data_IF_067353192744
#
_entry.id   IF_067353192744
#
_cell.length_a   1.000
_cell.length_b   1.000
_cell.length_c   1.000
_cell.angle_alpha   90.00
_cell.angle_beta   90.00
_cell.angle_gamma   90.00
#
_symmetry.space_group_name_H-M   'P 1'
#
loop_
_entity.id
_entity.type
_entity.pdbx_description
1 polymer ?
#
# COMPACT_ATOMS: atom_id res chain seq x y z
N UNK A 1 0.45 -34.53 -13.66
CA UNK A 1 1.30 -33.43 -13.40
C UNK A 1 2.90 -34.20 -13.80
N UNK A 2 3.80 -34.13 -14.42
CA UNK A 2 4.94 -34.79 -13.65
C UNK A 2 5.83 -34.84 -12.82
N UNK A 3 5.96 -35.66 -12.16
CA UNK A 3 6.58 -35.53 -10.70
C UNK A 3 8.09 -34.28 -11.15
N UNK A 4 7.95 -33.96 -10.25
CA UNK A 4 9.91 -33.09 -10.14
C UNK A 4 11.10 -34.30 -9.85
N UNK A 5 11.75 -34.04 -10.64
CA UNK A 5 13.06 -35.21 -11.22
C UNK A 5 14.29 -34.61 -10.10
N UNK A 6 14.09 -33.32 -9.71
CA UNK A 6 15.31 -33.00 -9.03
C UNK A 6 14.93 -31.84 -8.68
N UNK A 7 15.74 -31.02 -7.86
CA UNK A 7 15.46 -29.50 -6.95
C UNK A 7 15.37 -28.32 -8.07
N UNK A 8 16.01 -28.20 -9.02
CA UNK A 8 15.48 -27.27 -9.87
C UNK A 8 14.60 -27.29 -9.67
N UNK A 9 13.62 -28.26 -10.67
CA UNK A 9 12.30 -28.27 -10.80
C UNK A 9 11.43 -28.39 -10.12
N UNK A 10 11.70 -28.56 -8.85
CA UNK A 10 11.17 -28.32 -7.58
C UNK A 10 10.64 -26.67 -7.40
N UNK A 11 11.70 -26.06 -7.25
CA UNK A 11 12.35 -24.56 -7.34
C UNK A 11 11.23 -23.93 -8.82
N UNK A 12 11.65 -24.10 -9.71
CA UNK A 12 10.77 -24.21 -11.06
C UNK A 12 9.24 -24.14 -10.83
N UNK A 13 8.54 -25.15 -9.81
CA UNK A 13 7.15 -24.98 -9.63
C UNK A 13 6.81 -24.14 -8.70
N UNK A 14 7.69 -24.21 -7.64
CA UNK A 14 7.05 -23.22 -6.52
C UNK A 14 7.06 -21.70 -6.88
N UNK A 15 8.07 -21.15 -8.10
CA UNK A 15 8.00 -20.00 -8.56
C UNK A 15 7.28 -19.67 -9.73
N UNK A 16 6.82 -21.06 -10.40
CA UNK A 16 5.69 -20.53 -11.62
C UNK A 16 4.17 -20.69 -10.73
N UNK A 17 4.35 -21.65 -9.49
CA UNK A 17 3.11 -21.13 -8.61
C UNK A 17 2.86 -19.96 -7.85
N UNK A 18 3.81 -19.51 -7.03
CA UNK A 18 4.11 -18.09 -7.15
C UNK A 18 3.51 -16.88 -7.92
N UNK A 19 4.18 -16.70 -8.93
CA UNK A 19 3.69 -16.16 -10.33
C UNK A 19 2.30 -15.96 -10.39
N UNK A 20 2.18 -17.48 -11.01
CA UNK A 20 0.15 -17.60 -11.26
C UNK A 20 -0.38 -16.78 -10.22
N UNK A 21 -0.25 -17.27 -8.77
CA UNK A 21 -1.01 -16.37 -7.60
C UNK A 21 -0.80 -15.03 -7.58
N UNK A 22 0.22 -14.30 -8.20
CA UNK A 22 0.82 -12.70 -8.16
C UNK A 22 0.00 -12.21 -8.93
N UNK A 23 -0.03 -12.86 -10.59
CA UNK A 23 -1.21 -12.79 -11.53
C UNK A 23 -2.58 -12.92 -11.48
N UNK A 24 -2.99 -14.05 -11.29
CA UNK A 24 -4.24 -13.86 -11.16
C UNK A 24 -5.29 -13.43 -10.19
N UNK A 25 -3.89 -13.47 -8.57
CA UNK A 25 -4.94 -13.10 -7.81
C UNK A 25 -4.76 -11.44 -7.24
N UNK A 26 -6.01 -10.94 -7.40
CA UNK A 26 -5.79 -9.06 -6.85
C UNK A 26 -5.64 -8.60 -5.15
N UNK A 27 -5.81 -9.76 -4.55
CA UNK A 27 -6.02 -9.74 -3.01
C UNK A 27 -4.09 -10.52 -2.76
N UNK A 28 -3.79 -11.23 -2.88
CA UNK A 28 -2.48 -11.52 -3.03
C UNK A 28 -1.45 -10.29 -3.18
N UNK A 29 -1.73 -9.30 -4.81
CA UNK A 29 -1.01 -7.96 -4.63
C UNK A 29 -1.32 -7.11 -3.62
N UNK A 30 -2.47 -7.00 -3.49
CA UNK A 30 -2.54 -5.75 -2.67
C UNK A 30 -1.86 -6.33 -1.17
N UNK A 31 -1.72 -7.35 -0.77
CA UNK A 31 -1.50 -8.22 0.61
C UNK A 31 0.50 -7.79 0.88
N UNK A 32 1.07 -8.08 -0.54
CA UNK A 32 2.31 -7.80 -1.04
C UNK A 32 2.48 -6.13 -1.09
N UNK A 33 2.05 -5.93 -1.67
CA UNK A 33 2.05 -3.70 -1.92
C UNK A 33 2.15 -3.45 -0.11
N UNK A 34 0.76 -4.30 0.30
CA UNK A 34 0.94 -3.70 1.96
C UNK A 34 2.51 -4.16 2.65
N UNK A 35 2.63 -4.91 2.53
CA UNK A 35 4.13 -5.75 3.00
C UNK A 35 5.36 -5.04 2.60
N UNK A 36 5.15 -4.98 1.74
CA UNK A 36 6.34 -3.73 1.02
C UNK A 36 6.19 -2.87 1.63
N UNK A 37 5.08 -2.03 2.00
CA UNK A 37 4.90 -0.84 2.59
C UNK A 37 5.58 -0.57 4.29
N UNK A 38 5.22 -2.04 4.84
CA UNK A 38 5.04 -1.75 5.91
C UNK A 38 6.44 -2.35 6.45
N UNK A 39 7.40 -2.92 5.50
CA UNK A 39 8.82 -3.12 5.77
C UNK A 39 9.31 -2.17 5.20
N UNK A 40 9.10 -1.13 4.56
CA UNK A 40 10.09 0.46 4.07
C UNK A 40 9.71 1.06 5.33
N UNK A 41 8.45 1.30 5.68
CA UNK A 41 8.26 2.19 7.36
C UNK A 41 8.90 1.30 8.38
N UNK A 42 8.85 0.04 8.84
CA UNK A 42 9.56 -0.57 9.58
C UNK A 42 11.04 -0.21 9.72
N UNK A 43 11.67 0.18 8.02
CA UNK A 43 13.45 0.32 8.05
C UNK A 43 13.23 1.35 8.52
N UNK A 44 12.30 2.61 8.18
CA UNK A 44 12.58 4.27 8.31
C UNK A 44 12.13 4.25 9.98
N UNK A 45 11.24 3.52 10.75
CA UNK A 45 11.24 3.74 11.76
C UNK A 45 12.23 3.13 12.59
N UNK A 46 13.22 2.45 12.02
CA UNK A 46 14.24 1.70 13.03
C UNK A 46 13.82 0.71 13.52
N UNK A 47 13.32 -0.13 13.46
CA UNK A 47 12.90 -0.82 13.90
C UNK A 47 13.42 -2.03 14.57
N UNK A 48 13.93 -2.55 16.12
CA UNK A 48 14.90 -3.17 16.23
C UNK A 48 14.80 -4.88 15.47
N UNK A 49 15.93 -5.52 15.78
CA UNK A 49 15.59 -6.46 14.79
C UNK A 49 14.37 -7.40 15.07
N UNK A 50 14.11 -8.03 15.86
CA UNK A 50 13.49 -9.04 17.04
C UNK A 50 12.21 -8.11 16.54
N UNK A 51 11.58 -6.69 16.55
CA UNK A 51 10.09 -6.50 15.95
C UNK A 51 9.95 -6.81 14.27
N UNK A 52 11.64 -6.28 13.59
CA UNK A 52 10.62 -6.44 12.03
C UNK A 52 10.85 -7.93 12.08
N UNK A 53 11.69 -8.95 12.53
CA UNK A 53 11.55 -10.50 12.30
C UNK A 53 10.14 -10.72 12.78
N UNK A 54 9.65 -10.58 13.76
CA UNK A 54 7.98 -10.37 13.95
C UNK A 54 7.14 -10.30 13.12
N UNK A 55 7.19 -8.69 12.41
CA UNK A 55 6.25 -8.08 11.24
C UNK A 55 6.79 -8.72 10.56
N UNK A 56 7.52 -9.19 9.84
CA UNK A 56 8.35 -10.18 8.56
C UNK A 56 7.55 -11.58 8.75
N UNK A 57 7.35 -12.38 9.84
CA UNK A 57 6.92 -13.42 10.09
C UNK A 57 5.27 -13.55 10.05
N UNK A 58 4.43 -11.99 10.54
CA UNK A 58 3.31 -12.50 10.67
C UNK A 58 2.90 -12.11 8.79
N UNK A 59 3.62 -10.70 8.14
CA UNK A 59 3.47 -10.54 6.57
C UNK A 59 3.26 -12.17 5.77
N UNK A 60 3.97 -12.88 6.56
CA UNK A 60 4.50 -14.35 5.50
C UNK A 60 3.45 -15.22 5.99
N UNK A 61 3.18 -15.31 7.28
CA UNK A 61 1.73 -16.01 7.27
C UNK A 61 0.53 -15.41 6.42
N UNK A 62 0.04 -14.27 6.26
CA UNK A 62 -0.88 -13.55 5.62
C UNK A 62 -0.67 -14.19 4.06
N UNK A 63 0.32 -14.24 3.47
CA UNK A 63 0.66 -14.72 2.25
C UNK A 63 0.60 -16.59 2.10
N UNK A 64 1.03 -16.76 3.03
CA UNK A 64 1.26 -18.18 3.16
C UNK A 64 -0.51 -18.47 3.19
N UNK A 65 -1.15 -18.41 3.85
CA UNK A 65 -2.70 -18.37 3.73
C UNK A 65 -3.56 -17.74 2.82
N UNK A 66 -3.34 -17.09 2.15
CA UNK A 66 -3.48 -16.22 0.26
C UNK A 66 -3.19 -17.26 -0.62
N UNK A 67 -2.04 -17.94 -0.39
CA UNK A 67 -1.50 -18.89 -1.69
C UNK A 67 -2.43 -20.12 -1.27
N UNK A 68 -2.82 -20.63 0.14
CA UNK A 68 -3.48 -21.62 0.30
C UNK A 68 -4.87 -21.65 0.02
N UNK A 69 -5.52 -20.13 -0.17
CA UNK A 69 -6.96 -19.89 -0.56
C UNK A 69 -7.02 -19.95 -2.22
N UNK A 70 -6.01 -19.60 -2.66
CA UNK A 70 -5.44 -19.78 -3.95
C UNK A 70 -5.66 -21.01 -4.72
N UNK A 71 -4.92 -21.84 -3.40
CA UNK A 71 -4.85 -23.42 -4.47
C UNK A 71 -5.78 -23.85 -4.15
N UNK A 72 -7.30 -23.76 -2.79
CA UNK A 72 -8.33 -24.53 -2.40
C UNK A 72 -9.26 -24.01 -3.46
N UNK A 73 -9.15 -22.70 -3.62
CA UNK A 73 -9.97 -22.04 -4.97
C UNK A 73 -9.96 -22.79 -6.26
N UNK A 74 -8.69 -23.21 -6.69
CA UNK A 74 -8.23 -24.07 -8.16
C UNK A 74 -8.82 -25.71 -7.76
N UNK A 75 -8.61 -25.99 -7.01
CA UNK A 75 -9.54 -27.51 -6.45
C UNK A 75 -10.90 -27.27 -6.72
N UNK A 76 -11.53 -26.43 -5.90
CA UNK A 76 -13.19 -26.71 -5.82
C UNK A 76 -13.70 -26.49 -7.16
N UNK A 77 -12.62 -25.29 -8.23
CA UNK A 77 -13.65 -24.90 -9.09
C UNK A 77 -13.26 -26.03 -10.13
N UNK A 78 -11.88 -26.72 -10.35
CA UNK A 78 -11.92 -28.19 -10.56
C UNK A 78 -12.95 -29.18 -10.41
N UNK A 79 -13.17 -29.05 -9.29
CA UNK A 79 -14.46 -30.61 -8.71
C UNK A 79 -15.47 -30.51 -8.61
N UNK A 80 -16.43 -28.79 -8.73
CA UNK A 80 -17.43 -28.91 -8.41
C UNK A 80 -17.97 -27.58 -9.93
N UNK A 81 -17.69 -27.44 -11.16
CA UNK A 81 -18.03 -26.84 -11.92
C UNK A 81 -19.25 -25.94 -11.83
N UNK A 82 -20.63 -26.96 -11.08
CA UNK A 82 -21.51 -25.92 -10.15
C UNK A 82 -21.63 -25.72 -8.87
N UNK A 83 -22.45 -24.49 -8.71
CA UNK A 83 -22.72 -24.28 -7.33
C UNK A 83 -22.82 -25.83 -6.56
N UNK A 84 -22.05 -26.01 -5.06
CA UNK A 84 -22.24 -27.31 -4.52
C UNK A 84 -22.26 -26.69 -2.93
N UNK A 85 -23.13 -26.49 -2.25
CA UNK A 85 -22.79 -26.39 -0.77
C UNK A 85 -21.98 -26.93 -0.02
N UNK A 86 -21.20 -27.75 -0.32
CA UNK A 86 -19.99 -27.89 0.16
C UNK A 86 -18.25 -27.29 -0.35
N UNK A 87 -18.74 -27.00 -1.54
CA UNK A 87 -17.73 -26.04 -2.43
C UNK A 87 -18.27 -24.89 -1.65
N UNK A 88 -18.91 -24.19 -1.71
CA UNK A 88 -19.08 -22.85 -1.01
C UNK A 88 -18.42 -22.89 0.81
N UNK A 89 -18.92 -23.82 1.19
CA UNK A 89 -18.47 -24.12 2.47
C UNK A 89 -16.85 -24.09 2.55
N UNK A 90 -16.03 -24.93 1.40
CA UNK A 90 -14.44 -24.95 1.15
C UNK A 90 -13.79 -23.21 1.18
N UNK A 91 -14.83 -23.01 0.01
CA UNK A 91 -14.30 -21.43 -0.31
C UNK A 91 -14.55 -20.17 0.98
N UNK A 92 -15.44 -20.29 1.42
CA UNK A 92 -15.55 -19.66 2.50
C UNK A 92 -14.48 -19.67 3.51
N UNK A 93 -14.16 -20.83 4.13
CA UNK A 93 -13.19 -21.21 5.31
C UNK A 93 -11.90 -21.15 4.85
N UNK A 94 -11.70 -20.90 3.60
CA UNK A 94 -10.55 -20.76 2.80
C UNK A 94 -10.30 -19.02 3.01
N UNK A 95 -11.18 -18.63 2.60
CA UNK A 95 -11.15 -16.81 2.61
C UNK A 95 -11.07 -16.55 4.20
N UNK A 96 -12.13 -17.26 5.10
CA UNK A 96 -11.73 -16.89 6.11
C UNK A 96 -10.89 -16.92 7.19
N UNK A 97 -9.60 -18.35 6.98
CA UNK A 97 -8.30 -18.33 7.29
C UNK A 97 -7.48 -16.83 7.03
N UNK A 98 -8.07 -16.32 5.41
CA UNK A 98 -6.85 -15.37 5.44
C UNK A 98 -7.35 -14.09 6.33
N UNK A 99 -8.41 -14.05 5.84
CA UNK A 99 -8.91 -12.78 7.21
C UNK A 99 -8.19 -12.76 8.58
N UNK A 100 -8.43 -14.57 8.93
CA UNK A 100 -7.86 -14.11 10.82
C UNK A 100 -6.37 -13.85 10.68
N UNK A 101 -5.49 -14.46 9.29
CA UNK A 101 -4.26 -14.13 9.14
C UNK A 101 -3.76 -12.51 9.14
N UNK A 102 -4.91 -11.84 8.35
CA UNK A 102 -4.72 -10.62 8.07
C UNK A 102 -5.13 -10.19 9.64
N UNK A 103 -5.76 -10.66 10.13
CA UNK A 103 -6.34 -9.45 11.52
C UNK A 103 -5.56 -9.53 12.56
N UNK A 104 -4.71 -11.08 12.56
CA UNK A 104 -3.13 -11.28 13.45
C UNK A 104 -1.93 -10.30 12.81
N UNK A 105 -1.97 -10.11 11.65
CA UNK A 105 -0.83 -9.37 11.30
C UNK A 105 -1.38 -7.79 11.36
N UNK A 106 -2.24 -7.44 11.57
CA UNK A 106 -2.66 -5.78 11.21
C UNK A 106 -2.60 -5.51 13.05
N UNK A 107 -3.08 -6.54 13.77
CA UNK A 107 -3.41 -6.16 15.52
C UNK A 107 -1.30 -6.11 15.81
N UNK A 108 -0.40 -7.28 15.24
CA UNK A 108 0.75 -7.05 15.55
C UNK A 108 1.70 -5.66 15.04
N UNK A 109 1.07 -5.32 13.89
CA UNK A 109 1.59 -4.14 13.04
C UNK A 109 1.25 -2.83 14.06
N UNK A 110 0.05 -3.16 14.30
CA UNK A 110 -0.31 -1.92 15.11
C UNK A 110 0.49 -1.72 17.01
N UNK A 111 0.57 -2.55 17.35
CA UNK A 111 1.03 -3.06 18.65
C UNK A 111 2.79 -2.60 18.31
N UNK A 112 3.32 -2.84 17.02
CA UNK A 112 4.93 -2.73 16.75
C UNK A 112 5.06 -1.07 16.35
N UNK A 113 4.05 -0.58 15.44
CA UNK A 113 3.95 0.69 15.03
C UNK A 113 3.81 1.85 15.67
N UNK A 114 2.32 1.55 16.43
CA UNK A 114 1.90 2.71 16.90
C UNK A 114 2.27 3.62 18.16
N UNK A 115 3.16 2.78 18.77
CA UNK A 115 4.39 3.95 20.13
C UNK A 115 5.24 4.89 19.18
N UNK A 116 6.11 4.07 18.06
CA UNK A 116 7.22 4.43 17.46
C UNK A 116 6.43 6.04 16.48
N UNK A 117 5.33 5.71 15.91
CA UNK A 117 4.81 6.48 15.29
C UNK A 117 4.22 8.00 15.78
N UNK A 118 3.51 7.35 17.39
CA UNK A 118 3.13 8.12 18.15
C UNK A 118 4.28 9.16 18.27
N UNK A 119 5.83 8.35 18.61
CA UNK A 119 6.85 8.96 19.35
C UNK A 119 7.35 10.30 18.07
N UNK A 120 7.81 9.89 17.14
CA UNK A 120 8.25 10.47 15.66
C UNK A 120 7.14 11.64 15.38
N UNK A 121 6.11 11.12 15.07
CA UNK A 121 5.06 12.45 15.26
C UNK A 121 5.17 13.61 16.44
N UNK A 122 5.06 13.52 17.67
CA UNK A 122 5.68 14.24 18.43
C UNK A 122 6.78 14.87 18.75
N UNK A 123 7.97 14.46 18.42
CA UNK A 123 9.39 15.13 17.57
C UNK A 123 8.95 15.89 16.64
N UNK A 124 8.10 15.60 15.82
CA UNK A 124 8.45 16.23 14.46
C UNK A 124 7.60 17.88 14.40
N UNK A 125 6.49 17.46 15.61
CA UNK A 125 5.52 18.45 16.04
C UNK A 125 6.39 19.42 16.68
N UNK A 126 7.57 19.42 17.50
CA UNK A 126 8.21 19.71 18.41
C UNK A 126 9.12 20.35 17.56
N UNK A 127 9.79 20.28 16.54
CA UNK A 127 10.71 20.56 15.49
C UNK A 127 10.01 21.52 15.08
N UNK A 128 8.58 20.88 14.73
CA UNK A 128 7.69 22.05 13.75
C UNK A 128 7.38 23.60 14.84
N UNK A 129 7.40 23.69 15.61
CA UNK A 129 6.37 24.32 16.47
C UNK A 129 7.81 25.68 17.00
N UNK A 130 9.07 25.21 17.01
CA UNK A 130 10.20 25.75 17.23
C UNK A 130 11.08 26.42 16.23
N UNK A 131 10.62 27.87 16.05
CA UNK A 131 10.49 28.75 14.90
C UNK A 131 10.56 28.57 13.59
N UNK A 132 10.46 27.26 13.00
CA UNK A 132 10.27 27.06 11.56
C UNK A 132 9.27 27.00 10.83
N UNK A 133 8.19 26.58 11.72
CA UNK A 133 6.48 27.10 10.72
C UNK A 133 6.36 28.54 10.45
N UNK A 134 6.85 29.17 11.54
CA UNK A 134 6.16 30.70 11.27
C UNK A 134 7.02 31.12 10.02
N UNK A 135 8.72 31.49 10.14
CA UNK A 135 9.39 31.52 8.62
C UNK A 135 8.87 30.52 7.35
N UNK A 136 8.54 29.22 7.53
CA UNK A 136 8.15 28.74 6.50
C UNK A 136 6.50 29.28 5.70
N UNK A 137 5.88 29.89 6.90
CA UNK A 137 4.90 30.32 6.57
C UNK A 137 4.98 31.61 6.33
N UNK A 138 6.17 32.63 6.56
CA UNK A 138 6.53 33.75 6.40
C UNK A 138 6.77 33.35 4.93
N UNK A 139 8.04 32.71 4.63
CA UNK A 139 8.28 32.79 3.11
C UNK A 139 6.86 31.97 2.44
N UNK A 140 6.29 31.56 2.26
CA UNK A 140 5.35 31.04 1.61
C UNK A 140 4.01 32.70 1.04
N UNK A 141 3.97 33.31 2.36
CA UNK A 141 3.06 34.63 2.26
C UNK A 141 4.51 35.44 1.15
N UNK A 142 5.51 36.02 1.53
CA UNK A 142 6.40 36.58 0.71
C UNK A 142 6.21 35.88 -0.99
N UNK A 143 6.32 34.82 -1.28
CA UNK A 143 6.32 34.11 -2.42
C UNK A 143 5.05 34.37 -3.28
N UNK A 144 3.91 34.64 -2.44
CA UNK A 144 2.65 34.69 -2.59
C UNK A 144 2.48 36.20 -3.09
N UNK A 145 2.87 37.09 -2.26
CA UNK A 145 2.76 38.24 -2.19
C UNK A 145 3.98 38.90 -3.98
N UNK A 146 4.81 38.04 -3.89
CA UNK A 146 6.12 38.16 -5.36
C UNK A 146 5.07 37.81 -6.61
N UNK A 147 4.50 36.85 -6.10
CA UNK A 147 3.16 36.16 -7.49
C UNK A 147 2.30 37.41 -7.97
N UNK A 148 1.99 37.62 -6.75
CA UNK A 148 0.69 38.66 -6.92
C UNK A 148 1.06 39.94 -7.43
N UNK A 149 2.37 40.17 -7.21
CA UNK A 149 2.87 41.50 -7.71
C UNK A 149 3.31 41.39 -9.18
N UNK A 150 3.73 40.20 -9.61
CA UNK A 150 4.60 39.98 -10.80
C UNK A 150 3.15 39.42 -12.11
N UNK A 151 2.10 38.97 -11.69
CA UNK A 151 0.85 38.14 -12.14
C UNK A 151 -0.29 38.60 -12.21
N UNK A 152 -0.17 40.26 -11.19
CA UNK A 152 -1.59 41.51 -11.58
C UNK A 152 -0.78 42.00 -12.88
N UNK A 153 -1.55 41.34 -13.98
CA UNK A 153 -1.27 42.22 -15.11
C UNK A 153 -1.52 43.16 -15.26
N UNK A 154 -0.78 44.41 -15.58
CA UNK A 154 -1.19 45.75 -16.04
C UNK A 154 -2.20 45.74 -17.46
N UNK A 155 -3.62 45.38 -16.82
CA UNK A 155 -4.75 45.24 -17.48
C UNK A 155 -5.63 46.47 -17.68
N UNK A 156 -5.17 47.54 -17.18
CA UNK A 156 -6.22 48.71 -17.51
C UNK A 156 -5.36 49.09 -18.78
N UNK A 157 -5.28 48.65 -19.67
CA UNK A 157 -4.91 49.85 -20.78
C UNK A 157 -5.57 48.96 -22.06
N UNK A 158 -6.67 48.47 -22.50
CA UNK A 158 -7.42 48.09 -24.31
C UNK A 158 -8.94 48.03 -23.77
N UNK A 159 -9.32 49.28 -23.63
CA UNK A 159 -11.07 49.44 -24.53
C UNK A 159 -10.54 50.57 -25.28
N UNK A 160 -10.30 50.00 -26.67
CA UNK A 160 -10.21 50.77 -27.85
C UNK A 160 -12.01 51.48 -28.20
N UNK A 161 -11.94 52.52 -28.48
CA UNK A 161 -13.38 53.07 -28.86
C UNK A 161 -13.13 52.49 -31.02
N UNK A 162 -14.48 52.00 -31.20
CA UNK A 162 -14.51 52.39 -32.63
C UNK A 162 -14.88 53.00 -33.14
N UNK A 163 -13.86 53.55 -34.35
CA UNK A 163 -13.79 54.61 -35.63
C UNK A 163 -15.34 54.53 -36.29
N UNK A 164 -16.21 54.98 -36.73
CA UNK A 164 -17.09 55.03 -37.54
C UNK A 164 -16.89 55.77 -38.68
N UNK A 165 -16.10 54.71 -39.57
CA UNK A 165 -15.86 55.49 -41.01
C UNK A 165 -16.17 54.12 -42.15
N UNK A 166 -17.13 54.38 -42.41
CA UNK A 166 -17.51 53.13 -43.77
C UNK A 166 -18.57 53.97 -44.47
N UNK A 167 -18.75 54.80 -44.80
CA UNK A 167 -18.90 55.64 -46.36
C UNK A 167 -18.29 56.21 -47.92
#
# INVERSE_FOLDING_TARGET
MKRAENLRESFRYAFSGLRYAFVTQRNLRLHFSTAAAVMILGWILNLPKREFIVVLAAIMVVMVAEMMNTAVEAVVDLASPDIHPLAQTAKDVAAGAVLLAAIGAASLGLWVFVPRLSAFGREFMIRWDNERGLTIILLLVLAGILAAVIWIPRTWHKDGYPTSEDH
#
